data_IF_557569638178
#
_entry.id   IF_557569638178
#
_cell.length_a   1.000
_cell.length_b   1.000
_cell.length_c   1.000
_cell.angle_alpha   90.00
_cell.angle_beta   90.00
_cell.angle_gamma   90.00
#
_symmetry.space_group_name_H-M   'P 1'
#
loop_
_entity.id
_entity.type
_entity.pdbx_description
1 polymer ?
#
# COMPACT_ATOMS: atom_id res chain seq x y z
N UNK A 1 -54.74 10.57 -4.75
CA UNK A 1 -54.04 9.40 -5.06
C UNK A 1 -52.56 9.30 -5.24
N UNK A 2 -51.62 10.30 -4.40
CA UNK A 2 -51.22 11.76 -5.04
C UNK A 2 -49.02 11.03 -3.93
N UNK A 3 -49.64 10.71 -2.77
CA UNK A 3 -48.32 9.86 -1.91
C UNK A 3 -47.93 8.57 -2.38
N UNK A 4 -48.36 7.81 -2.89
CA UNK A 4 -48.09 6.30 -3.69
C UNK A 4 -47.39 6.39 -4.70
N UNK A 5 -48.03 7.42 -5.66
CA UNK A 5 -46.75 7.87 -6.97
C UNK A 5 -45.58 8.78 -6.70
N UNK A 6 -45.88 9.27 -6.01
CA UNK A 6 -44.36 10.29 -5.20
C UNK A 6 -43.50 9.33 -4.64
N UNK A 7 -43.92 8.39 -3.80
CA UNK A 7 -42.98 7.30 -3.51
C UNK A 7 -42.15 5.86 -4.51
N UNK A 8 -43.21 5.76 -5.17
CA UNK A 8 -42.90 5.11 -6.82
C UNK A 8 -41.89 5.80 -7.39
N UNK A 9 -42.02 6.80 -7.34
CA UNK A 9 -41.22 7.77 -8.46
C UNK A 9 -39.70 7.94 -7.55
N UNK A 10 -39.64 7.94 -6.38
CA UNK A 10 -38.36 8.18 -5.70
C UNK A 10 -37.81 6.54 -5.63
N UNK A 11 -38.80 5.34 -5.27
CA UNK A 11 -38.00 3.79 -5.59
C UNK A 11 -37.21 3.79 -7.18
N UNK A 12 -37.38 4.57 -8.14
CA UNK A 12 -37.28 4.33 -9.60
C UNK A 12 -36.24 4.97 -9.68
N UNK A 13 -35.56 5.55 -8.76
CA UNK A 13 -34.01 6.37 -8.38
C UNK A 13 -33.16 5.79 -8.25
N UNK A 14 -33.10 4.52 -7.80
CA UNK A 14 -32.21 4.15 -7.29
C UNK A 14 -30.90 3.03 -7.80
N UNK A 15 -30.72 2.14 -8.64
CA UNK A 15 -29.75 2.06 -9.25
C UNK A 15 -29.11 3.51 -10.67
N UNK A 16 -29.87 3.78 -11.29
CA UNK A 16 -29.50 4.69 -11.89
C UNK A 16 -28.44 5.85 -11.51
N UNK A 17 -28.78 6.50 -10.36
CA UNK A 17 -28.38 7.30 -9.99
C UNK A 17 -27.02 7.08 -9.66
N UNK A 18 -26.38 5.90 -8.57
CA UNK A 18 -25.48 5.45 -8.08
C UNK A 18 -24.10 4.86 -9.45
N UNK A 19 -25.04 4.27 -10.39
CA UNK A 19 -24.14 4.04 -11.61
C UNK A 19 -23.80 5.19 -12.92
N UNK A 20 -24.49 6.01 -12.81
CA UNK A 20 -24.16 7.34 -13.30
C UNK A 20 -23.25 7.94 -12.95
N UNK A 21 -23.38 8.74 -11.48
CA UNK A 21 -22.38 8.71 -10.01
C UNK A 21 -21.16 8.29 -10.05
N UNK A 22 -21.24 7.15 -10.14
CA UNK A 22 -19.03 6.53 -10.62
C UNK A 22 -19.01 6.57 -11.89
N UNK A 23 -19.93 6.14 -12.86
CA UNK A 23 -19.33 6.42 -14.13
C UNK A 23 -18.36 7.70 -14.55
N UNK A 24 -19.62 8.76 -14.17
CA UNK A 24 -18.84 10.74 -14.14
C UNK A 24 -17.79 10.47 -13.55
N UNK A 25 -17.22 9.95 -12.30
CA UNK A 25 -16.72 9.58 -11.44
C UNK A 25 -15.27 8.79 -12.32
N UNK A 26 -15.58 8.23 -12.53
CA UNK A 26 -14.16 7.42 -13.50
C UNK A 26 -13.72 7.97 -14.22
N UNK A 27 -15.06 8.83 -15.49
CA UNK A 27 -14.35 9.72 -16.45
C UNK A 27 -13.14 10.94 -15.78
N UNK A 28 -13.97 11.66 -14.62
CA UNK A 28 -12.57 12.14 -13.83
C UNK A 28 -11.74 12.06 -13.14
N UNK A 29 -11.40 10.63 -13.04
CA UNK A 29 -10.28 10.02 -13.04
C UNK A 29 -9.25 9.65 -14.50
N UNK A 30 -9.86 9.22 -15.28
CA UNK A 30 -9.52 8.86 -16.58
C UNK A 30 -9.36 7.22 -16.66
N UNK A 31 -10.40 7.10 -17.92
CA UNK A 31 -10.25 5.68 -18.57
C UNK A 31 -9.55 4.90 -18.96
N UNK A 32 -8.25 5.59 -19.51
CA UNK A 32 -7.22 5.01 -19.17
C UNK A 32 -6.60 4.72 -18.67
N UNK A 33 -6.92 4.84 -16.84
CA UNK A 33 -6.29 4.55 -15.72
C UNK A 33 -7.05 3.47 -15.13
N UNK A 34 -8.15 2.96 -16.06
CA UNK A 34 -9.03 1.96 -15.46
C UNK A 34 -8.40 0.90 -15.60
N UNK A 35 -8.40 -0.72 -14.87
CA UNK A 35 -7.86 -1.04 -15.24
C UNK A 35 -9.12 -2.39 -15.10
N UNK A 36 -10.09 -2.68 -14.11
CA UNK A 36 -11.31 -3.41 -14.14
C UNK A 36 -12.01 -2.88 -13.96
N UNK A 37 -13.17 -3.27 -13.78
CA UNK A 37 -14.20 -3.05 -13.08
C UNK A 37 -15.25 -4.63 -12.74
N UNK A 38 -15.94 -4.31 -11.57
CA UNK A 38 -17.35 -5.38 -11.63
C UNK A 38 -18.51 -4.96 -12.32
N UNK A 39 -19.42 -5.90 -13.05
CA UNK A 39 -20.45 -5.45 -13.37
C UNK A 39 -21.37 -4.89 -12.73
N UNK A 40 -21.70 -4.79 -11.36
CA UNK A 40 -22.55 -3.81 -10.50
C UNK A 40 -21.31 -2.57 -10.08
N UNK A 41 -20.51 -2.16 -10.56
CA UNK A 41 -19.85 -1.30 -9.99
C UNK A 41 -19.11 -0.79 -8.69
N UNK A 42 -19.06 -2.32 -7.86
CA UNK A 42 -19.42 -1.96 -6.29
C UNK A 42 -17.71 -2.23 -6.48
N UNK A 43 -17.23 -2.97 -7.65
CA UNK A 43 -15.47 -3.23 -7.56
C UNK A 43 -14.99 -1.91 -8.52
N UNK A 44 -13.96 -1.23 -8.54
CA UNK A 44 -13.13 -0.82 -9.30
C UNK A 44 -11.00 -0.78 -8.91
N UNK A 45 -10.76 -0.89 -10.26
CA UNK A 45 -9.00 -0.48 -9.80
C UNK A 45 -8.45 -0.01 -11.00
N UNK A 46 -7.76 1.04 -10.12
CA UNK A 46 -6.81 1.88 -11.20
C UNK A 46 -5.52 2.00 -11.39
N UNK A 47 -5.35 1.96 -12.42
CA UNK A 47 -3.47 2.06 -12.39
C UNK A 47 -2.93 3.40 -11.95
N UNK A 48 -1.93 3.88 -11.13
CA UNK A 48 -1.29 4.82 -11.00
C UNK A 48 -0.09 4.79 -10.99
N UNK A 49 0.97 5.80 -11.80
CA UNK A 49 2.40 5.78 -11.15
C UNK A 49 2.83 6.56 -10.44
N UNK A 50 3.93 5.86 -10.12
CA UNK A 50 4.41 6.79 -9.07
C UNK A 50 5.87 8.25 -9.40
N UNK A 51 6.15 8.71 -8.88
CA UNK A 51 7.14 9.49 -9.61
C UNK A 51 8.43 8.80 -9.81
N UNK A 52 8.83 7.79 -9.80
CA UNK A 52 10.01 6.81 -10.11
C UNK A 52 9.70 6.54 -11.26
N UNK A 53 8.14 5.95 -11.96
CA UNK A 53 7.85 5.43 -12.93
C UNK A 53 7.22 4.16 -12.62
N UNK A 54 7.23 3.72 -11.45
CA UNK A 54 6.39 2.73 -11.09
C UNK A 54 4.71 2.26 -10.85
N UNK A 55 4.75 1.40 -11.66
CA UNK A 55 3.01 1.45 -11.66
C UNK A 55 2.60 0.32 -10.47
N UNK A 56 1.42 1.20 -9.86
CA UNK A 56 0.14 0.33 -8.76
C UNK A 56 -0.93 0.58 -9.15
N UNK A 57 -1.49 -0.72 -8.53
CA UNK A 57 -2.74 -1.10 -8.60
C UNK A 57 -3.19 -0.82 -7.16
N UNK A 58 -4.02 0.50 -7.74
CA UNK A 58 -5.15 0.78 -6.29
C UNK A 58 -7.02 0.33 -6.86
N UNK A 59 -6.97 -0.75 -5.46
CA UNK A 59 -8.47 -1.14 -5.90
C UNK A 59 -9.21 -0.50 -4.54
N UNK A 60 -10.56 -0.50 -5.12
CA UNK A 60 -11.49 0.37 -4.63
C UNK A 60 -12.78 -0.44 -4.27
N UNK A 61 -13.47 -0.82 -3.19
CA UNK A 61 -14.60 -1.21 -3.02
C UNK A 61 -15.69 0.10 -2.29
N UNK A 62 -16.79 -0.11 -3.57
CA UNK A 62 -17.73 0.88 -2.89
C UNK A 62 -18.73 0.06 -2.47
N UNK A 63 -19.81 0.90 -1.39
CA UNK A 63 -20.99 0.19 -1.36
C UNK A 63 -22.41 0.92 -1.81
N UNK A 64 -23.07 0.65 -1.48
CA UNK A 64 -24.69 0.89 -2.74
C UNK A 64 -24.62 2.53 -1.89
N UNK A 65 -24.37 2.50 -0.75
CA UNK A 65 -24.63 3.73 -0.20
C UNK A 65 -23.55 4.91 -0.23
N UNK A 66 -22.90 4.43 -1.61
CA UNK A 66 -21.69 5.47 -1.78
C UNK A 66 -22.35 6.69 -2.33
N UNK A 67 -22.08 8.29 -2.08
CA UNK A 67 -20.72 8.36 -1.58
C UNK A 67 -20.67 8.41 -0.08
N UNK A 68 -21.78 8.27 0.30
CA UNK A 68 -22.31 8.29 2.22
C UNK A 68 -21.44 7.83 3.05
N UNK A 69 -20.75 6.81 2.78
CA UNK A 69 -19.63 5.84 3.54
C UNK A 69 -18.31 6.42 2.77
N UNK A 70 -17.32 6.16 3.14
CA UNK A 70 -16.09 6.02 2.82
C UNK A 70 -15.96 4.77 1.85
N UNK A 71 -15.05 4.84 0.59
CA UNK A 71 -14.90 3.55 -0.05
C UNK A 71 -13.56 2.45 0.49
N UNK A 72 -13.45 1.60 0.64
CA UNK A 72 -12.41 0.72 1.38
C UNK A 72 -10.84 1.01 -0.03
N UNK A 73 -9.98 0.65 0.24
CA UNK A 73 -8.79 0.57 -0.77
C UNK A 73 -8.17 -0.34 -0.10
N UNK A 74 -7.60 -0.70 -1.34
CA UNK A 74 -6.24 -1.83 -1.49
C UNK A 74 -4.99 -2.07 -2.08
N UNK A 75 -4.27 -2.34 -1.94
CA UNK A 75 -3.18 -2.28 -2.83
C UNK A 75 -1.73 -2.86 -2.45
N UNK A 76 -1.14 -3.25 -3.31
CA UNK A 76 0.43 -4.01 -3.00
C UNK A 76 1.32 -3.00 -2.64
N UNK A 77 0.86 -2.74 -1.25
CA UNK A 77 1.87 -1.73 -0.33
C UNK A 77 2.19 -1.72 1.33
N UNK A 78 3.30 -1.12 1.84
CA UNK A 78 3.28 -1.91 2.94
C UNK A 78 1.77 -1.52 4.22
N UNK A 79 1.79 -0.40 3.39
CA UNK A 79 0.43 -0.13 4.49
C UNK A 79 -0.66 0.70 3.79
N UNK A 80 -1.73 0.44 4.36
CA UNK A 80 -2.57 1.38 3.64
C UNK A 80 -2.93 3.03 4.32
N UNK A 81 -3.42 3.96 3.74
CA UNK A 81 -3.54 5.32 3.96
C UNK A 81 -4.81 5.54 4.76
N UNK A 82 -5.27 6.24 5.92
CA UNK A 82 -6.29 6.52 6.24
C UNK A 82 -6.97 7.67 5.34
N UNK A 83 -8.27 7.17 4.69
CA UNK A 83 -9.23 7.71 3.82
C UNK A 83 -9.52 8.58 4.42
N UNK A 84 -9.16 9.75 3.89
CA UNK A 84 -10.27 11.41 4.35
C UNK A 84 -11.20 11.37 3.43
N UNK A 85 -12.41 10.98 4.03
CA UNK A 85 -13.83 11.31 3.17
C UNK A 85 -14.46 12.08 4.30
N UNK A 86 -15.81 12.69 2.91
CA UNK A 86 -16.68 13.44 3.23
C UNK A 86 -17.92 13.32 2.00
N UNK A 87 -19.24 12.85 1.95
CA UNK A 87 -20.01 12.46 1.39
C UNK A 87 -20.09 13.70 -0.18
N UNK A 88 -19.29 14.88 0.34
CA UNK A 88 -18.88 15.40 -1.32
C UNK A 88 -17.53 14.87 -2.34
N UNK A 89 -16.94 14.06 -1.09
CA UNK A 89 -15.94 13.39 -1.48
C UNK A 89 -15.93 12.71 -2.74
N UNK A 90 -15.19 12.37 -4.10
CA UNK A 90 -14.98 11.75 -5.35
C UNK A 90 -14.08 10.63 -5.64
N UNK A 91 -13.72 9.90 -6.54
CA UNK A 91 -12.78 9.10 -6.15
C UNK A 91 -11.44 9.36 -7.25
N UNK A 92 -11.34 10.66 -7.58
CA UNK A 92 -10.15 11.18 -8.41
C UNK A 92 -9.98 11.83 -6.62
N UNK A 93 -10.32 12.35 -5.58
CA UNK A 93 -9.79 12.35 -4.20
C UNK A 93 -9.16 11.55 -3.82
N UNK A 94 -9.82 10.62 -3.69
CA UNK A 94 -9.22 9.48 -3.21
C UNK A 94 -8.01 8.71 -3.72
N UNK A 95 -8.04 9.01 -5.63
CA UNK A 95 -6.69 8.81 -6.14
C UNK A 95 -5.60 10.14 -5.94
N UNK A 96 -6.05 11.02 -5.85
CA UNK A 96 -5.05 12.07 -5.26
C UNK A 96 -4.33 11.89 -3.78
N UNK A 97 -5.29 11.05 -2.60
CA UNK A 97 -4.51 10.87 -1.48
C UNK A 97 -3.76 9.63 -1.78
N UNK A 98 -4.15 8.33 -2.69
CA UNK A 98 -3.40 7.50 -3.00
C UNK A 98 -2.06 7.73 -3.32
N UNK A 99 -1.75 9.13 -4.66
CA UNK A 99 -0.49 9.53 -4.78
C UNK A 99 0.45 9.89 -4.14
N UNK A 100 0.04 10.56 -2.81
CA UNK A 100 0.41 11.25 -2.16
C UNK A 100 1.26 10.15 -0.96
N UNK A 101 0.10 9.17 -0.59
CA UNK A 101 0.13 7.95 0.41
C UNK A 101 1.68 7.23 -0.31
N UNK A 102 1.88 7.19 -2.00
CA UNK A 102 3.09 6.48 -2.23
C UNK A 102 4.12 7.57 -2.85
N UNK A 103 3.94 8.61 -2.17
CA UNK A 103 4.91 9.58 -2.44
C UNK A 103 5.97 9.47 -0.59
N UNK A 104 4.89 9.36 0.08
CA UNK A 104 5.36 8.76 1.35
C UNK A 104 6.27 7.43 1.27
N UNK A 105 5.69 6.21 0.84
CA UNK A 105 6.59 5.38 0.46
C UNK A 105 7.92 5.69 -0.42
N UNK A 106 8.40 6.34 -1.03
CA UNK A 106 9.49 6.29 -1.77
C UNK A 106 10.77 5.97 -0.70
N UNK A 107 10.59 6.90 -0.23
CA UNK A 107 12.09 6.39 1.02
C UNK A 107 11.90 4.56 1.29
N UNK A 108 11.03 4.09 1.56
CA UNK A 108 10.87 2.53 1.93
C UNK A 108 11.43 1.63 0.56
N UNK A 109 11.02 2.02 -0.15
CA UNK A 109 11.45 1.26 -1.36
C UNK A 109 13.02 1.43 -1.79
N UNK A 110 13.17 2.76 -2.14
CA UNK A 110 14.57 3.43 -2.62
C UNK A 110 15.64 2.00 -1.23
N UNK A 111 14.53 2.18 0.12
CA UNK A 111 16.52 1.72 1.16
C UNK A 111 15.89 0.26 1.16
N UNK A 112 14.46 -0.61 0.28
CA UNK A 112 14.94 -1.58 -0.18
C UNK A 112 15.47 -2.21 -1.27
N UNK A 113 15.14 -1.55 -2.46
CA UNK A 113 16.31 -1.48 -3.31
C UNK A 113 17.65 -1.22 -2.86
N UNK A 114 18.21 -0.84 -2.23
CA UNK A 114 19.90 -0.30 -1.41
C UNK A 114 19.96 -1.62 -0.83
N UNK A 115 19.15 -2.29 0.11
CA UNK A 115 19.41 -3.61 0.16
C UNK A 115 19.69 -4.66 -0.76
N UNK A 116 18.37 -4.31 -1.55
CA UNK A 116 18.89 -5.86 -2.75
C UNK A 116 19.51 -5.76 -3.46
N UNK A 117 20.01 -4.49 -3.63
CA UNK A 117 20.98 -4.14 -4.78
C UNK A 117 22.59 -4.76 -3.59
N UNK A 118 22.82 -4.12 -2.71
CA UNK A 118 23.99 -4.17 -1.98
C UNK A 118 24.35 -5.64 -1.53
N UNK A 119 23.42 -6.34 -0.44
CA UNK A 119 23.40 -7.82 0.12
C UNK A 119 23.09 -8.82 -0.63
N UNK A 120 22.86 -9.88 -0.20
CA UNK A 120 22.74 -11.22 -0.92
C UNK A 120 21.15 -11.97 -0.08
N UNK A 121 20.54 -10.98 -0.84
CA UNK A 121 18.71 -11.22 -0.49
C UNK A 121 18.48 -12.71 -1.06
N UNK A 122 17.38 -13.59 -0.45
CA UNK A 122 16.91 -14.38 -0.50
C UNK A 122 16.12 -14.87 -1.49
N UNK A 123 15.72 -15.27 -2.45
CA UNK A 123 14.19 -15.33 -2.65
C UNK A 123 13.72 -13.89 -3.77
N UNK A 124 14.33 -12.99 -3.44
CA UNK A 124 14.04 -11.85 -4.67
C UNK A 124 13.17 -11.71 -5.47
N UNK A 125 12.98 -12.75 -6.31
CA UNK A 125 12.05 -12.79 -7.63
C UNK A 125 10.64 -12.86 -7.11
N UNK A 126 10.06 -13.07 -5.76
CA UNK A 126 8.84 -13.30 -4.86
C UNK A 126 8.46 -12.27 -4.12
N UNK A 127 9.23 -10.76 -4.13
CA UNK A 127 9.46 -10.23 -3.07
C UNK A 127 7.95 -8.40 -4.20
N UNK A 128 7.00 -8.71 -3.26
CA UNK A 128 6.26 -7.19 -3.89
C UNK A 128 6.59 -6.14 -3.17
N UNK A 129 6.05 -5.08 -3.86
CA UNK A 129 5.88 -3.78 -3.04
C UNK A 129 5.45 -3.38 -1.72
N UNK A 130 4.58 -4.50 -1.11
CA UNK A 130 3.97 -4.45 0.15
C UNK A 130 4.95 -5.34 1.08
N UNK A 131 6.68 -6.05 0.49
CA UNK A 131 7.01 -6.70 1.25
C UNK A 131 7.93 -5.81 2.17
N UNK A 132 8.13 -5.80 3.42
CA UNK A 132 8.65 -5.46 4.40
C UNK A 132 9.80 -5.91 4.73
N UNK A 133 10.00 -7.21 4.99
CA UNK A 133 11.52 -7.96 5.32
C UNK A 133 12.11 -8.30 4.01
N UNK A 134 13.49 -8.52 4.44
CA UNK A 134 14.38 -9.04 3.72
C UNK A 134 15.12 -10.19 4.38
N UNK A 135 15.37 -11.67 3.96
CA UNK A 135 16.39 -12.49 4.10
C UNK A 135 17.91 -12.26 3.45
N UNK A 136 18.56 -12.01 4.29
CA UNK A 136 20.24 -11.77 3.81
C UNK A 136 20.60 -13.46 4.29
N UNK A 137 21.50 -13.75 3.25
CA UNK A 137 22.60 -15.16 3.56
C UNK A 137 23.82 -14.27 4.15
N UNK A 138 24.17 -14.61 5.34
CA UNK A 138 25.35 -14.25 5.67
C UNK A 138 26.73 -15.58 5.61
N UNK A 139 26.40 -16.92 4.80
CA UNK A 139 27.01 -17.59 4.67
C UNK A 139 27.17 -18.62 6.00
N UNK A 140 27.60 -19.51 5.91
CA UNK A 140 27.94 -20.47 7.24
C UNK A 140 26.61 -21.18 7.82
N UNK A 141 25.63 -21.25 6.99
CA UNK A 141 24.42 -21.61 7.19
C UNK A 141 24.17 -21.08 8.22
N UNK A 142 23.94 -19.45 8.32
CA UNK A 142 23.16 -18.16 8.91
C UNK A 142 22.99 -17.40 7.78
N UNK A 143 21.83 -16.80 8.22
CA UNK A 143 20.83 -16.11 7.51
C UNK A 143 19.93 -14.98 8.61
N UNK A 144 19.88 -13.42 8.31
CA UNK A 144 19.38 -12.82 9.21
C UNK A 144 17.68 -11.85 8.40
N UNK A 145 16.80 -12.51 8.59
CA UNK A 145 15.70 -11.78 8.25
C UNK A 145 15.68 -10.51 8.73
N UNK A 146 15.83 -9.47 7.81
CA UNK A 146 15.61 -7.51 8.74
C UNK A 146 14.20 -7.53 7.91
N UNK A 147 13.09 -7.01 9.21
CA UNK A 147 11.84 -6.45 9.25
C UNK A 147 12.46 -5.04 9.15
N UNK A 148 11.85 -4.02 8.00
CA UNK A 148 12.27 -3.09 7.85
C UNK A 148 10.80 -2.10 7.99
N UNK A 149 10.57 -0.79 8.43
CA UNK A 149 9.59 -0.28 9.20
C UNK A 149 9.35 0.52 7.75
N UNK A 150 8.18 0.33 7.43
CA UNK A 150 7.93 1.39 6.18
C UNK A 150 7.55 2.87 6.07
N UNK A 151 7.71 3.06 7.70
CA UNK A 151 7.29 4.77 8.16
C UNK A 151 8.27 5.51 8.17
N UNK A 152 9.60 4.52 8.97
CA UNK A 152 10.88 4.82 8.66
C UNK A 152 11.82 3.49 8.69
N UNK A 153 12.33 3.99 7.42
CA UNK A 153 13.05 2.74 6.77
C UNK A 153 14.41 2.78 6.97
N UNK A 154 14.43 3.89 7.53
CA UNK A 154 16.37 3.79 7.79
C UNK A 154 16.31 3.91 9.27
N UNK A 155 15.48 3.52 10.45
CA UNK A 155 15.69 3.26 11.55
C UNK A 155 15.90 2.03 11.87
N UNK A 156 16.49 2.02 12.83
CA UNK A 156 17.18 0.09 13.28
C UNK A 156 15.77 -0.24 12.73
N UNK A 157 16.21 -1.23 11.92
CA UNK A 157 15.39 -2.82 11.67
C UNK A 157 15.59 -3.85 13.08
N UNK A 158 14.38 -4.37 12.82
CA UNK A 158 14.05 -5.94 13.65
C UNK A 158 14.76 -7.00 13.18
N UNK A 159 16.03 -7.44 13.65
CA UNK A 159 16.73 -8.57 13.35
C UNK A 159 16.71 -10.20 13.80
N UNK A 160 15.84 -10.83 13.30
CA UNK A 160 16.05 -12.30 13.42
C UNK A 160 16.99 -13.25 12.72
N UNK A 161 17.51 -13.84 13.78
CA UNK A 161 18.85 -14.45 13.25
C UNK A 161 18.62 -16.14 12.75
N UNK A 162 19.23 -16.48 12.05
CA UNK A 162 18.23 -18.14 11.60
C UNK A 162 19.79 -18.87 11.52
N UNK A 163 19.94 -20.29 11.76
CA UNK A 163 20.94 -20.87 11.36
C UNK A 163 21.27 -21.60 13.19
N UNK A 164 22.73 -22.77 13.06
CA UNK A 164 22.63 -23.48 14.12
C UNK A 164 23.25 -22.08 15.54
N UNK A 165 23.22 -22.75 16.75
CA UNK A 165 23.34 -22.10 17.74
C UNK A 165 24.87 -21.53 17.82
N UNK A 166 25.25 -22.50 17.47
CA UNK A 166 27.25 -22.05 17.80
C UNK A 166 27.33 -20.94 16.61
N UNK A 167 26.92 -20.90 15.56
CA UNK A 167 26.83 -19.88 14.43
C UNK A 167 26.11 -18.33 14.98
N UNK A 168 25.29 -18.63 15.15
CA UNK A 168 24.42 -17.35 15.18
C UNK A 168 24.91 -16.63 16.87
N UNK A 169 25.23 -16.79 17.62
CA UNK A 169 25.24 -16.65 18.95
C UNK A 169 26.03 -15.25 18.84
N UNK A 170 27.23 -15.66 18.38
CA UNK A 170 28.63 -15.23 18.68
C UNK A 170 28.26 -13.50 17.46
N UNK A 171 27.44 -13.31 16.45
CA UNK A 171 26.69 -12.81 15.28
C UNK A 171 25.65 -11.55 16.50
N UNK A 172 24.83 -12.12 16.86
CA UNK A 172 23.29 -12.05 17.51
C UNK A 172 24.29 -11.16 19.30
N UNK A 173 25.59 -11.31 19.53
CA UNK A 173 26.17 -10.74 20.63
C UNK A 173 26.76 -9.82 19.57
N UNK A 174 27.27 -9.83 18.97
CA UNK A 174 28.21 -8.35 17.93
C UNK A 174 26.62 -7.34 18.03
N UNK A 175 25.99 -7.75 17.49
CA UNK A 175 24.42 -7.36 17.07
C UNK A 175 24.43 -6.25 18.49
N UNK A 176 23.80 -7.05 19.46
CA UNK A 176 23.44 -6.26 20.29
C UNK A 176 24.11 -5.62 21.19
N UNK A 177 25.78 -5.80 20.96
CA UNK A 177 26.75 -4.38 21.55
C UNK A 177 26.71 -3.42 20.89
N UNK A 178 26.42 -3.58 19.30
CA UNK A 178 26.59 -2.51 18.42
C UNK A 178 25.53 -1.47 17.75
N UNK A 179 24.09 -2.46 18.08
CA UNK A 179 22.69 -1.82 17.56
C UNK A 179 22.67 -0.32 18.10
N UNK A 180 22.95 0.50 19.07
CA UNK A 180 23.11 1.42 19.94
C UNK A 180 23.77 2.65 19.13
N UNK A 181 24.08 1.85 18.45
CA UNK A 181 25.12 2.94 17.78
C UNK A 181 24.99 3.71 16.01
N UNK A 182 23.71 3.01 15.91
CA UNK A 182 22.98 3.42 14.31
C UNK A 182 22.39 4.62 14.54
N UNK A 183 22.07 5.06 15.69
CA UNK A 183 21.57 6.52 15.57
C UNK A 183 22.98 7.36 16.04
N UNK A 184 24.28 7.04 16.19
CA UNK A 184 25.47 7.88 16.66
C UNK A 184 26.05 8.36 15.36
N UNK A 185 25.41 7.79 13.50
CA UNK A 185 26.10 8.42 12.64
C UNK A 185 25.04 8.84 11.96
N UNK A 186 24.01 9.44 12.24
CA UNK A 186 23.26 10.62 12.09
C UNK A 186 23.76 11.82 12.53
N UNK A 187 24.47 11.45 13.49
CA UNK A 187 25.59 13.24 14.25
C UNK A 187 26.71 13.40 13.57
N UNK A 188 26.89 12.97 12.89
CA UNK A 188 28.81 13.20 12.25
C UNK A 188 28.33 13.74 10.66
#
# INVERSE_FOLDING_TARGET
MDFIEQKRHKELANPSSFYRLVYSEIEEVGWERLVRFGGDLEFLSFRITDKKGRVHIMEIQLDKTYPQKPPSVSAEVPYIFNVKWSVKSRLKDLVQQFREHLEKLQEFWSTLEDIDHSLCVTNKKKLSRATTCRQIDMGNDCSIMLSINARDPRSLPECRFMGSGPVVNPVRKLWLRNNKRWYDLESA
#
